data_IF_082230433769
#
_entry.id   IF_082230433769
#
_cell.length_a   1.000
_cell.length_b   1.000
_cell.length_c   1.000
_cell.angle_alpha   90.00
_cell.angle_beta   90.00
_cell.angle_gamma   90.00
#
_symmetry.space_group_name_H-M   'P 1'
#
loop_
_entity.id
_entity.type
_entity.pdbx_description
1 polymer ?
#
# COMPACT_ATOMS: atom_id res chain seq x y z
N UNK A 1 -2.33 -28.35 18.32
CA UNK A 1 -3.63 -27.94 17.38
C UNK A 1 -2.33 -27.54 16.42
N UNK A 2 -2.36 -28.33 15.39
CA UNK A 2 -1.44 -28.42 13.72
C UNK A 2 -1.68 -27.25 13.49
N UNK A 3 -1.29 -26.78 13.14
CA UNK A 3 -1.06 -25.17 12.14
C UNK A 3 -1.37 -25.56 11.19
N UNK A 4 -2.54 -25.35 10.31
CA UNK A 4 -2.86 -25.33 9.02
C UNK A 4 -1.77 -25.07 8.09
N UNK A 5 -1.57 -25.72 7.18
CA UNK A 5 -0.60 -25.29 6.23
C UNK A 5 -0.65 -24.34 5.21
N UNK A 6 -0.29 -23.03 5.65
CA UNK A 6 -0.82 -22.60 4.30
C UNK A 6 -0.63 -22.78 2.72
N UNK A 7 -1.84 -23.08 2.29
CA UNK A 7 -1.38 -23.50 0.32
C UNK A 7 -0.66 -23.03 -0.35
N UNK A 8 0.41 -22.88 -0.53
CA UNK A 8 1.34 -22.26 -1.49
C UNK A 8 0.82 -22.52 -2.92
N UNK A 9 0.04 -22.93 -3.41
CA UNK A 9 -0.81 -23.10 -4.48
C UNK A 9 -0.95 -22.06 -5.28
N UNK A 10 -2.26 -21.29 -4.40
CA UNK A 10 -2.87 -20.19 -4.84
C UNK A 10 -2.11 -19.46 -4.62
N UNK A 11 -2.30 -18.55 -5.84
CA UNK A 11 -1.40 -17.10 -5.57
C UNK A 11 -2.35 -16.33 -4.91
N UNK A 12 -1.52 -15.21 -3.91
CA UNK A 12 -2.50 -14.20 -2.81
C UNK A 12 -2.86 -12.84 -3.58
N UNK A 13 -3.50 -12.38 -2.67
CA UNK A 13 -3.74 -10.91 -3.74
C UNK A 13 -4.39 -9.83 -2.38
N UNK A 14 -4.03 -8.66 -2.26
CA UNK A 14 -4.92 -8.27 -1.45
C UNK A 14 -5.44 -6.88 -2.26
N UNK A 15 -6.96 -6.99 -2.12
CA UNK A 15 -8.00 -6.05 -3.02
C UNK A 15 -8.69 -5.24 -2.04
N UNK A 16 -9.39 -4.34 -2.43
CA UNK A 16 -10.01 -3.54 -1.73
C UNK A 16 -11.31 -3.03 -2.73
N UNK A 17 -12.64 -2.49 -1.70
CA UNK A 17 -14.00 -2.26 -2.15
C UNK A 17 -13.51 -0.55 -2.34
N UNK A 18 -14.17 0.51 -3.13
CA UNK A 18 -13.52 2.00 -3.12
C UNK A 18 -14.88 2.06 -3.45
N UNK A 19 -15.30 3.52 -3.45
CA UNK A 19 -16.26 4.17 -3.99
C UNK A 19 -17.05 5.06 -3.05
N UNK A 20 -18.13 5.18 -3.37
CA UNK A 20 -18.86 6.95 -2.80
C UNK A 20 -19.50 6.14 -1.42
N UNK A 21 -19.56 7.26 -0.55
CA UNK A 21 -20.97 6.68 0.86
C UNK A 21 -21.58 6.28 0.39
N UNK A 22 -22.39 5.36 0.71
CA UNK A 22 -23.89 4.43 0.69
C UNK A 22 -24.11 4.16 -0.95
N UNK A 23 -22.93 3.87 -1.40
CA UNK A 23 -22.53 2.93 -2.90
C UNK A 23 -22.68 1.64 -2.48
N UNK A 24 -22.62 1.07 -1.73
CA UNK A 24 -22.95 -0.52 -1.23
C UNK A 24 -21.55 -1.29 -0.97
N UNK A 25 -20.45 -0.65 -0.99
CA UNK A 25 -18.96 -1.16 -0.80
C UNK A 25 -19.54 -2.52 0.16
N UNK A 26 -19.51 -2.00 1.51
CA UNK A 26 -19.49 -3.00 2.70
C UNK A 26 -20.76 -4.32 2.10
N UNK A 27 -21.77 -4.02 1.65
CA UNK A 27 -23.01 -4.93 1.42
C UNK A 27 -21.90 -5.78 0.32
N UNK A 28 -21.48 -5.09 -0.57
CA UNK A 28 -20.53 -6.24 -1.52
C UNK A 28 -19.75 -7.04 -0.98
N UNK A 29 -18.77 -6.45 -0.11
CA UNK A 29 -17.59 -7.23 0.40
C UNK A 29 -18.58 -8.60 1.08
N UNK A 30 -19.49 -8.50 1.79
CA UNK A 30 -20.30 -9.18 2.85
C UNK A 30 -21.16 -10.51 1.39
N UNK A 31 -21.58 -10.01 0.28
CA UNK A 31 -21.88 -10.88 -0.84
C UNK A 31 -21.09 -11.79 -1.20
N UNK A 32 -19.62 -11.11 -1.75
CA UNK A 32 -18.82 -11.61 -2.17
C UNK A 32 -17.89 -12.57 -1.18
N UNK A 33 -18.06 -13.00 0.10
CA UNK A 33 -17.88 -13.73 0.61
C UNK A 33 -18.93 -14.99 1.33
N UNK A 34 -20.02 -14.33 1.28
CA UNK A 34 -21.08 -14.99 1.12
C UNK A 34 -21.44 -16.30 -0.21
N UNK A 35 -21.25 -15.97 -1.09
CA UNK A 35 -21.42 -16.49 -2.53
C UNK A 35 -20.49 -17.18 -2.41
N UNK A 36 -19.37 -16.81 -2.37
CA UNK A 36 -18.18 -17.81 -2.45
C UNK A 36 -18.11 -19.21 -1.66
N UNK A 37 -18.57 -18.64 -0.45
CA UNK A 37 -18.57 -19.43 0.32
C UNK A 37 -19.98 -20.79 0.34
N UNK A 38 -20.40 -19.98 -0.32
CA UNK A 38 -21.86 -21.10 -0.78
C UNK A 38 -21.32 -22.06 -1.80
N UNK A 39 -20.17 -21.81 -2.64
CA UNK A 39 -19.69 -22.26 -3.60
C UNK A 39 -18.44 -23.57 -3.35
N UNK A 40 -18.87 -23.90 -1.96
CA UNK A 40 -17.55 -24.15 -1.25
C UNK A 40 -16.24 -24.30 -1.66
N UNK A 41 -15.78 -23.17 -2.18
CA UNK A 41 -14.50 -22.03 -2.60
C UNK A 41 -13.72 -21.78 -1.67
N UNK A 42 -14.54 -21.66 -0.82
CA UNK A 42 -13.66 -20.92 0.69
C UNK A 42 -14.81 -20.81 2.28
N UNK A 43 -13.73 -20.62 3.24
CA UNK A 43 -14.74 -20.20 4.25
C UNK A 43 -14.25 -19.10 4.80
N UNK A 44 -15.25 -18.31 4.25
CA UNK A 44 -14.93 -16.84 4.37
C UNK A 44 -15.29 -16.32 6.22
N UNK A 45 -13.40 -15.89 6.40
CA UNK A 45 -13.39 -15.50 8.05
C UNK A 45 -13.18 -13.93 7.99
N UNK A 46 -14.31 -13.59 8.45
CA UNK A 46 -14.30 -12.23 9.29
C UNK A 46 -13.12 -11.58 10.38
N UNK A 47 -12.62 -10.71 9.74
CA UNK A 47 -11.18 -10.80 11.08
C UNK A 47 -11.36 -9.06 11.09
N UNK A 48 -11.70 -8.87 12.38
CA UNK A 48 -12.42 -7.28 12.89
C UNK A 48 -10.94 -7.06 13.48
N UNK A 49 -9.77 -6.10 12.36
CA UNK A 49 -8.58 -6.17 12.98
C UNK A 49 -8.58 -4.43 13.60
N UNK A 50 -9.43 -4.68 14.95
CA UNK A 50 -9.60 -3.69 15.68
C UNK A 50 -8.23 -3.54 16.41
N UNK A 51 -7.40 -2.23 16.73
CA UNK A 51 -6.61 -2.04 17.11
C UNK A 51 -5.16 -3.09 17.59
N UNK A 52 -4.84 -3.49 16.46
CA UNK A 52 -3.69 -4.10 16.26
C UNK A 52 -2.69 -4.08 14.87
N UNK A 53 -2.93 -3.18 13.80
CA UNK A 53 -2.17 -3.22 12.73
C UNK A 53 -0.67 -2.44 13.29
N UNK A 54 0.02 -3.42 12.72
CA UNK A 54 1.51 -2.75 12.67
C UNK A 54 1.89 -0.96 12.89
N UNK A 55 0.61 -0.87 11.60
CA UNK A 55 0.79 0.70 11.11
C UNK A 55 -0.08 1.29 12.78
N UNK A 56 -0.49 1.08 13.43
CA UNK A 56 -0.98 2.27 14.23
C UNK A 56 0.10 2.06 15.26
N UNK A 57 0.96 1.07 15.15
CA UNK A 57 1.91 1.36 16.39
C UNK A 57 2.87 1.74 16.38
N UNK A 58 3.55 1.60 14.54
CA UNK A 58 4.40 2.37 14.41
C UNK A 58 4.32 3.77 14.02
N UNK A 59 3.24 3.98 13.41
CA UNK A 59 2.99 5.55 12.76
C UNK A 59 1.86 6.44 14.09
N UNK A 60 1.76 5.70 15.02
CA UNK A 60 0.46 6.77 15.97
C UNK A 60 -1.01 7.05 15.18
N UNK A 61 -1.38 5.83 14.19
CA UNK A 61 -2.32 6.21 13.62
C UNK A 61 -3.87 5.24 13.73
N UNK A 62 -4.55 5.58 14.20
CA UNK A 62 -6.00 5.17 14.12
C UNK A 62 -6.36 4.47 12.87
N UNK A 63 -6.29 3.52 13.00
CA UNK A 63 -7.01 2.44 11.46
C UNK A 63 -8.36 2.01 11.74
N UNK A 64 -8.85 2.11 11.10
CA UNK A 64 -10.96 1.63 11.19
C UNK A 64 -10.75 0.90 9.79
N UNK A 65 -10.63 -0.30 10.05
CA UNK A 65 -10.77 -1.43 8.72
C UNK A 65 -11.27 -2.75 8.81
N UNK A 66 -11.68 -3.17 8.47
CA UNK A 66 -12.73 -4.26 8.56
C UNK A 66 -11.68 -5.53 7.46
N UNK A 67 -10.96 -6.48 7.67
CA UNK A 67 -10.73 -7.68 6.75
C UNK A 67 -11.28 -8.84 6.67
N UNK A 68 -11.25 -9.36 5.71
CA UNK A 68 -12.06 -10.67 4.98
C UNK A 68 -11.53 -11.48 4.12
N UNK A 69 -10.82 -12.88 4.75
CA UNK A 69 -10.15 -13.52 3.72
C UNK A 69 -11.26 -14.53 2.72
N UNK A 70 -10.64 -14.69 1.69
CA UNK A 70 -12.21 -15.78 0.55
C UNK A 70 -11.04 -15.97 -0.58
N UNK A 71 -11.73 -16.76 -0.87
CA UNK A 71 -10.80 -17.56 -2.37
C UNK A 71 -11.41 -17.86 -3.36
N UNK A 72 -11.03 -18.01 -4.79
CA UNK A 72 -11.90 -18.44 -5.51
C UNK A 72 -10.80 -19.70 -5.75
N UNK A 73 -11.25 -20.48 -6.97
CA UNK A 73 -10.25 -21.69 -7.85
C UNK A 73 -9.21 -21.30 -8.17
N UNK A 74 -8.97 -20.08 -7.98
CA UNK A 74 -7.73 -19.56 -8.80
C UNK A 74 -7.01 -18.63 -7.80
N UNK A 75 -6.96 -18.18 -6.99
CA UNK A 75 -6.59 -16.86 -6.05
C UNK A 75 -7.21 -17.21 -4.44
N UNK A 76 -6.50 -16.68 -3.89
CA UNK A 76 -6.66 -16.37 -2.11
C UNK A 76 -6.17 -14.92 -2.01
N UNK A 77 -7.73 -14.42 -1.29
CA UNK A 77 -7.36 -13.07 -1.36
C UNK A 77 -7.69 -12.23 0.02
N UNK A 78 -7.39 -11.53 0.76
CA UNK A 78 -7.14 -10.59 1.51
C UNK A 78 -8.14 -9.38 1.50
N UNK A 79 -9.31 -9.26 1.57
CA UNK A 79 -10.11 -8.21 0.91
C UNK A 79 -10.11 -7.17 2.33
N UNK A 80 -9.77 -5.50 1.97
CA UNK A 80 -9.85 -4.41 2.86
C UNK A 80 -10.94 -3.73 2.20
N UNK A 81 -11.57 -3.53 3.36
CA UNK A 81 -12.97 -2.69 3.33
C UNK A 81 -13.01 -1.40 5.05
N UNK A 82 -13.12 -0.32 4.22
CA UNK A 82 -13.17 0.97 5.24
C UNK A 82 -14.51 1.38 5.52
N UNK A 83 -14.62 1.96 6.55
CA UNK A 83 -15.91 2.18 6.98
C UNK A 83 -16.38 3.52 6.47
N UNK A 84 -15.60 4.39 6.32
CA UNK A 84 -15.90 5.54 5.55
C UNK A 84 -14.56 6.42 5.07
N UNK A 85 -14.99 7.33 4.13
CA UNK A 85 -14.15 8.04 3.44
C UNK A 85 -12.82 8.73 3.73
N UNK A 86 -12.92 9.26 4.99
CA UNK A 86 -12.10 10.03 5.41
C UNK A 86 -11.18 8.40 6.21
N UNK A 87 -11.40 7.46 6.76
CA UNK A 87 -10.51 6.29 6.39
C UNK A 87 -10.07 5.75 5.45
N UNK A 88 -10.67 5.41 4.43
CA UNK A 88 -10.02 5.46 3.13
C UNK A 88 -9.12 6.14 2.68
N UNK A 89 -9.66 7.43 2.87
CA UNK A 89 -8.10 8.07 2.15
C UNK A 89 -7.33 7.80 3.03
N UNK A 90 -6.83 7.98 4.57
CA UNK A 90 -5.96 7.47 5.37
C UNK A 90 -5.46 6.39 5.20
N UNK A 91 -6.06 5.35 4.90
CA UNK A 91 -5.59 3.91 4.74
C UNK A 91 -5.03 3.74 3.58
N UNK A 92 -5.81 4.42 2.54
CA UNK A 92 -4.48 4.35 1.47
C UNK A 92 -3.33 5.22 1.53
N UNK A 93 -3.53 6.24 2.06
CA UNK A 93 -2.17 6.50 1.99
C UNK A 93 -0.97 6.62 3.13
N UNK A 94 -1.48 5.93 3.77
CA UNK A 94 -0.57 5.58 4.95
C UNK A 94 0.12 3.64 4.83
N UNK A 95 -0.78 3.52 3.88
CA UNK A 95 -0.20 1.71 3.06
C UNK A 95 -1.19 0.55 4.61
N UNK A 96 -1.99 0.90 5.06
CA UNK A 96 -3.03 0.69 5.99
C UNK A 96 -3.68 -0.80 5.16
N UNK A 97 -3.96 0.12 3.90
CA UNK A 97 -5.19 -0.49 3.01
C UNK A 97 -4.08 -0.90 1.61
N UNK A 98 -2.85 -1.23 1.76
CA UNK A 98 -2.12 -1.60 0.49
C UNK A 98 -2.91 -2.38 -0.70
N UNK A 99 -3.33 -2.50 -1.65
CA UNK A 99 -4.12 -2.72 -2.73
C UNK A 99 -3.31 -3.20 -3.94
N UNK A 100 -3.19 -4.47 -4.17
CA UNK A 100 -3.08 -4.92 -5.57
C UNK A 100 -4.08 -5.06 -6.82
N UNK A 101 -4.91 -4.86 -6.56
CA UNK A 101 -5.99 -3.51 -7.52
C UNK A 101 -7.11 -3.59 -6.38
N UNK A 102 -8.44 -3.03 -6.79
CA UNK A 102 -9.32 -2.25 -6.74
C UNK A 102 -10.56 -2.82 -7.10
N UNK A 103 -11.81 -3.05 -6.45
CA UNK A 103 -13.11 -2.72 -6.87
C UNK A 103 -13.88 -1.39 -6.51
N UNK A 104 -14.44 -1.13 -7.75
CA UNK A 104 -14.74 0.40 -7.32
C UNK A 104 -16.51 0.08 -8.02
N UNK A 105 -17.02 0.83 -6.67
CA UNK A 105 -18.69 0.54 -6.49
C UNK A 105 -18.97 1.68 -7.10
N UNK A 106 -20.05 1.58 -7.65
CA UNK A 106 -20.75 2.99 -8.09
C UNK A 106 -22.09 2.50 -8.44
N UNK A 107 -22.88 3.21 -7.62
CA UNK A 107 -24.43 2.72 -7.62
C UNK A 107 -24.52 3.18 -8.83
N UNK A 108 -25.63 2.20 -9.52
CA UNK A 108 -26.63 2.69 -10.51
C UNK A 108 -27.56 3.54 -10.82
N UNK A 109 -27.78 4.05 -9.68
CA UNK A 109 -29.05 4.64 -9.48
C UNK A 109 -28.88 6.24 -9.40
N UNK A 110 -27.63 6.25 -9.24
CA UNK A 110 -26.55 7.34 -8.66
C UNK A 110 -25.95 7.82 -9.81
N UNK A 111 -24.72 6.78 -10.31
CA UNK A 111 -23.91 6.97 -10.89
C UNK A 111 -22.86 7.78 -10.23
N UNK A 112 -21.30 8.08 -11.29
CA UNK A 112 -20.32 8.68 -10.28
C UNK A 112 -20.74 9.55 -9.18
N UNK A 113 -20.11 9.84 -8.09
CA UNK A 113 -19.88 10.93 -7.17
C UNK A 113 -19.15 11.16 -6.75
N UNK A 114 -18.17 12.38 -6.37
CA UNK A 114 -17.55 13.69 -5.85
C UNK A 114 -16.57 12.12 -5.13
N UNK A 115 -16.71 11.76 -4.28
CA UNK A 115 -15.84 10.40 -3.96
C UNK A 115 -15.35 9.27 -4.30
N UNK A 116 -16.23 8.79 -5.42
CA UNK A 116 -15.73 8.34 -6.38
C UNK A 116 -14.59 8.88 -7.20
N UNK A 117 -14.73 10.17 -7.75
CA UNK A 117 -13.52 10.27 -8.59
C UNK A 117 -12.14 10.57 -7.53
N UNK A 118 -12.66 11.10 -6.30
CA UNK A 118 -11.19 11.37 -5.06
C UNK A 118 -11.01 9.52 -5.18
N UNK A 119 -11.65 8.68 -4.96
CA UNK A 119 -10.85 7.58 -5.01
C UNK A 119 -10.19 6.76 -5.93
N UNK A 120 -10.80 7.42 -7.31
CA UNK A 120 -10.13 6.72 -8.59
C UNK A 120 -8.93 7.54 -8.88
N UNK A 121 -8.44 8.89 -8.38
CA UNK A 121 -7.13 9.98 -8.21
C UNK A 121 -6.44 9.25 -7.05
N UNK A 122 -6.80 8.99 -6.22
CA UNK A 122 -6.05 8.59 -4.86
C UNK A 122 -5.19 7.07 -4.96
N UNK A 123 -6.14 6.38 -6.10
CA UNK A 123 -5.68 4.84 -6.23
C UNK A 123 -4.75 4.75 -7.71
N UNK A 124 -5.04 5.85 -8.65
CA UNK A 124 -3.80 6.26 -8.84
C UNK A 124 -2.49 7.01 -8.63
N UNK A 125 -2.29 7.73 -7.84
CA UNK A 125 -1.56 8.45 -6.97
C UNK A 125 -0.69 7.47 -6.24
N UNK A 126 -1.19 6.11 -5.25
CA UNK A 126 -0.96 5.62 -4.54
C UNK A 126 -0.34 4.33 -5.11
N UNK A 127 -0.61 4.15 -6.26
CA UNK A 127 -0.15 2.97 -7.12
C UNK A 127 -0.79 1.97 -7.35
N UNK A 128 -2.16 1.78 -7.07
CA UNK A 128 -2.86 0.55 -7.49
C UNK A 128 -2.80 0.30 -8.49
N UNK A 129 -2.69 -0.80 -9.22
CA UNK A 129 -2.23 -1.17 -10.34
C UNK A 129 -3.31 -1.42 -11.27
N UNK A 130 -4.37 -1.64 -10.78
CA UNK A 130 -5.41 -2.28 -11.99
C UNK A 130 -7.24 -2.01 -11.07
N UNK A 131 -8.48 -0.88 -11.66
CA UNK A 131 -9.43 -1.29 -10.97
C UNK A 131 -10.58 -2.09 -11.91
N UNK A 132 -11.18 -2.86 -11.26
CA UNK A 132 -12.64 -3.62 -11.85
C UNK A 132 -13.82 -2.75 -11.16
N UNK A 133 -14.84 -2.84 -11.99
CA UNK A 133 -15.88 -1.70 -11.41
C UNK A 133 -17.16 -2.74 -11.48
N UNK A 134 -17.88 -2.16 -10.15
CA UNK A 134 -18.91 -2.84 -9.73
C UNK A 134 -20.30 -1.93 -9.54
N UNK A 135 -21.05 -2.03 -10.68
CA UNK A 135 -22.24 -1.16 -11.22
C UNK A 135 -23.44 -1.71 -9.93
N UNK A 136 -23.58 -1.68 -8.96
CA UNK A 136 -24.68 -1.85 -8.19
C UNK A 136 -25.69 -1.24 -8.13
N UNK A 137 -26.72 -2.09 -7.29
CA UNK A 137 -28.02 -1.56 -7.32
C UNK A 137 -29.02 -1.61 -8.48
N UNK A 138 -28.61 -2.09 -9.21
CA UNK A 138 -29.22 -2.48 -10.77
C UNK A 138 -30.71 -2.82 -10.44
N UNK A 139 -30.97 -3.12 -9.72
CA UNK A 139 -32.43 -3.58 -9.51
C UNK A 139 -33.58 -2.61 -8.82
N UNK A 140 -32.75 -1.49 -9.02
CA UNK A 140 -33.47 -0.36 -8.39
C UNK A 140 -33.61 0.74 -10.14
N UNK A 141 -32.92 0.04 -11.12
CA UNK A 141 -32.63 0.76 -12.21
C UNK A 141 -33.86 -0.15 -12.94
N UNK A 142 -34.73 0.48 -13.64
CA UNK A 142 -35.69 0.01 -14.72
C UNK A 142 -35.10 0.17 -16.37
N UNK A 143 -33.96 1.33 -16.44
CA UNK A 143 -33.92 1.96 -17.98
C UNK A 143 -32.74 1.48 -18.31
N UNK A 144 -32.26 0.58 -19.28
CA UNK A 144 -31.09 0.08 -19.72
C UNK A 144 -30.65 0.68 -20.53
N UNK A 145 -30.55 1.85 -20.73
CA UNK A 145 -30.29 3.55 -21.53
C UNK A 145 -29.31 4.30 -20.53
N UNK A 146 -29.86 4.07 -19.16
CA UNK A 146 -29.46 4.77 -17.96
C UNK A 146 -28.20 3.96 -17.33
N UNK A 147 -28.44 2.22 -17.18
CA UNK A 147 -27.22 1.74 -16.92
C UNK A 147 -26.42 2.16 -18.28
N UNK A 148 -26.25 2.23 -19.41
CA UNK A 148 -25.17 2.16 -20.31
C UNK A 148 -24.80 3.70 -20.30
N UNK A 149 -25.31 4.83 -19.76
CA UNK A 149 -24.60 6.24 -19.62
C UNK A 149 -24.11 5.83 -18.36
N UNK A 150 -24.43 5.46 -17.06
CA UNK A 150 -23.74 5.23 -16.08
C UNK A 150 -22.36 4.54 -16.41
N UNK A 151 -22.19 3.79 -17.35
CA UNK A 151 -20.99 2.58 -17.61
C UNK A 151 -20.38 3.68 -17.83
N UNK A 152 -20.19 4.58 -19.20
CA UNK A 152 -20.29 5.29 -20.26
C UNK A 152 -19.42 6.57 -19.08
N UNK A 153 -20.26 6.88 -18.44
CA UNK A 153 -19.56 7.58 -17.36
C UNK A 153 -18.27 7.76 -16.55
N UNK A 154 -18.36 5.95 -15.93
CA UNK A 154 -17.48 5.50 -14.99
C UNK A 154 -16.48 5.80 -15.82
N UNK A 155 -16.21 4.65 -17.49
CA UNK A 155 -14.82 4.44 -18.02
C UNK A 155 -14.61 6.05 -18.07
N UNK A 156 -15.05 6.69 -18.86
CA UNK A 156 -14.29 8.28 -19.19
C UNK A 156 -13.98 8.59 -17.65
N UNK A 157 -14.68 8.56 -16.66
CA UNK A 157 -13.82 9.01 -15.27
C UNK A 157 -12.12 8.57 -14.97
N UNK A 158 -12.39 7.13 -15.42
CA UNK A 158 -11.14 6.07 -15.29
C UNK A 158 -10.41 6.47 -16.18
N UNK A 159 -10.78 6.89 -17.57
CA UNK A 159 -9.77 6.96 -18.69
C UNK A 159 -8.81 8.61 -18.37
N UNK A 160 -9.98 9.73 -17.51
CA UNK A 160 -9.48 11.14 -17.13
C UNK A 160 -8.50 10.93 -16.47
N UNK A 161 -8.41 9.65 -15.35
CA UNK A 161 -7.70 9.52 -14.15
C UNK A 161 -6.39 8.12 -14.13
N UNK A 162 -5.99 8.37 -16.09
CA UNK A 162 -4.66 7.12 -16.44
C UNK A 162 -4.91 6.08 -16.01
N UNK A 163 -6.52 5.11 -15.90
CA UNK A 163 -6.51 3.84 -15.95
C UNK A 163 -7.02 3.65 -17.17
N UNK A 164 -7.09 2.66 -17.84
CA UNK A 164 -7.52 2.33 -19.47
C UNK A 164 -9.38 1.63 -19.14
N UNK A 165 -9.84 3.08 -19.37
CA UNK A 165 -11.37 3.01 -18.97
C UNK A 165 -12.12 2.05 -20.14
N UNK A 166 -11.63 1.91 -20.90
CA UNK A 166 -12.09 1.35 -22.41
C UNK A 166 -11.82 -0.27 -21.81
N UNK A 167 -10.92 -0.73 -21.72
CA UNK A 167 -10.62 -2.29 -21.31
C UNK A 167 -10.78 -2.53 -19.86
N UNK A 168 -11.88 -1.85 -19.00
CA UNK A 168 -12.10 -2.17 -17.89
C UNK A 168 -12.78 -3.10 -17.40
N UNK A 169 -12.99 -4.48 -16.78
CA UNK A 169 -14.33 -4.92 -16.78
C UNK A 169 -15.32 -4.36 -15.57
N UNK A 170 -16.43 -4.38 -16.44
CA UNK A 170 -17.87 -3.82 -15.52
C UNK A 170 -18.64 -4.99 -15.42
N UNK A 171 -18.67 -4.98 -14.15
CA UNK A 171 -20.05 -6.32 -14.05
C UNK A 171 -21.00 -5.24 -13.01
N UNK A 172 -22.28 -5.40 -13.71
CA UNK A 172 -23.50 -4.68 -13.26
C UNK A 172 -24.40 -5.80 -12.46
N UNK A 173 -25.18 -5.60 -11.49
CA UNK A 173 -25.52 -6.64 -10.64
C UNK A 173 -26.04 -5.65 -9.05
N UNK A 174 -26.20 -6.48 -8.40
CA UNK A 174 -27.29 -6.03 -6.89
C UNK A 174 -26.45 -6.79 -5.65
N UNK A 175 -25.28 -6.32 -4.91
CA UNK A 175 -24.58 -7.03 -4.33
C UNK A 175 -26.42 -7.11 -3.00
N UNK A 176 -27.25 -6.10 -2.53
CA UNK A 176 -28.39 -6.45 -1.65
C UNK A 176 -28.74 -7.89 -2.08
N UNK A 177 -29.06 -8.10 -3.43
CA UNK A 177 -30.33 -9.26 -3.88
C UNK A 177 -29.33 -10.41 -3.60
N UNK A 178 -28.21 -10.10 -4.31
CA UNK A 178 -27.41 -11.54 -3.80
C UNK A 178 -26.66 -11.94 -2.80
N UNK A 179 -26.90 -10.95 -2.00
CA UNK A 179 -27.03 -11.31 -0.04
C UNK A 179 -28.01 -11.95 0.26
N UNK A 180 -29.30 -11.63 -0.02
CA UNK A 180 -30.80 -12.33 0.25
C UNK A 180 -30.52 -14.29 -0.48
N UNK A 181 -29.60 -14.08 -1.59
CA UNK A 181 -29.45 -15.53 -2.14
C UNK A 181 -30.81 -15.43 -3.41
N UNK A 182 -30.63 -14.26 -4.36
CA UNK A 182 -31.11 -13.98 -5.29
C UNK A 182 -30.00 -14.62 -6.65
N UNK A 183 -30.48 -16.14 -6.81
CA UNK A 183 -29.54 -16.50 -7.76
C UNK A 183 -29.18 -16.03 -9.26
N UNK A 184 -29.77 -14.86 -9.52
CA UNK A 184 -29.18 -13.88 -10.87
C UNK A 184 -28.29 -13.08 -10.47
N UNK A 185 -28.78 -12.60 -9.06
CA UNK A 185 -27.01 -11.98 -8.77
C UNK A 185 -26.07 -12.41 -7.80
N UNK A 186 -26.19 -13.82 -7.46
CA UNK A 186 -25.18 -14.46 -6.87
C UNK A 186 -24.42 -14.74 -8.70
N UNK A 187 -25.22 -15.19 -9.40
CA UNK A 187 -24.47 -14.95 -10.40
C UNK A 187 -22.76 -13.82 -11.08
N UNK A 188 -23.63 -12.79 -11.06
CA UNK A 188 -23.27 -11.59 -11.06
C UNK A 188 -22.18 -11.45 -10.08
N UNK A 189 -22.07 -11.88 -9.05
CA UNK A 189 -21.34 -12.21 -7.99
C UNK A 189 -19.77 -12.86 -8.51
N UNK A 190 -20.02 -13.89 -9.29
CA UNK A 190 -19.30 -15.30 -9.58
C UNK A 190 -18.50 -14.30 -10.42
N UNK A 191 -19.19 -13.39 -11.57
CA UNK A 191 -18.53 -12.87 -13.17
C UNK A 191 -17.74 -11.77 -12.06
N UNK A 192 -18.05 -11.45 -11.46
CA UNK A 192 -17.28 -10.23 -10.82
C UNK A 192 -15.45 -10.82 -10.36
N UNK A 193 -15.78 -11.72 -9.28
CA UNK A 193 -14.65 -12.81 -9.42
C UNK A 193 -13.97 -13.17 -10.35
N UNK A 194 -14.37 -13.68 -11.11
CA UNK A 194 -13.32 -14.06 -12.66
C UNK A 194 -13.34 -12.72 -13.00
N UNK A 195 -13.79 -11.82 -13.07
CA UNK A 195 -13.21 -10.33 -13.69
C UNK A 195 -11.66 -10.01 -12.96
N UNK A 196 -11.84 -10.16 -11.22
CA UNK A 196 -11.03 -10.25 -10.76
C UNK A 196 -10.01 -10.80 -11.01
N UNK A 197 -10.10 -12.13 -10.51
CA UNK A 197 -9.26 -13.22 -11.04
C UNK A 197 -8.00 -13.12 -12.23
N UNK A 198 -8.99 -12.51 -12.96
CA UNK A 198 -8.24 -12.50 -15.20
C UNK A 198 -7.43 -10.72 -15.23
N UNK A 199 -8.66 -9.75 -14.39
CA UNK A 199 -8.01 -8.56 -14.82
C UNK A 199 -6.65 -7.80 -13.95
N UNK A 200 -7.34 -8.27 -12.20
CA UNK A 200 -6.25 -7.86 -11.55
C UNK A 200 -4.65 -8.75 -11.46
N UNK A 201 -3.93 -7.79 -11.94
CA UNK A 201 -2.80 -8.72 -11.83
C UNK A 201 -2.18 -9.83 -10.69
N UNK A 202 -1.47 -10.62 -10.93
CA UNK A 202 -0.28 -10.85 -9.44
C UNK A 202 0.18 -10.23 -9.14
N UNK A 203 0.27 -10.16 -7.75
CA UNK A 203 1.65 -9.43 -7.31
C UNK A 203 2.58 -10.35 -7.43
N UNK A 204 3.84 -9.22 -7.83
CA UNK A 204 5.30 -10.18 -7.46
C UNK A 204 5.70 -10.51 -6.16
N UNK A 205 5.95 -11.95 -5.93
CA UNK A 205 6.55 -11.70 -4.39
C UNK A 205 7.51 -11.19 -3.74
N UNK A 206 7.26 -10.55 -2.26
CA UNK A 206 8.38 -9.74 -2.02
C UNK A 206 10.06 -10.32 -2.00
N UNK A 207 9.65 -12.02 -1.97
CA UNK A 207 11.15 -12.69 -1.90
C UNK A 207 11.73 -12.37 -3.62
N UNK A 208 10.87 -12.36 -4.35
CA UNK A 208 11.42 -12.44 -5.99
C UNK A 208 11.74 -10.89 -6.07
N UNK A 209 11.87 -9.73 -5.65
CA UNK A 209 12.35 -8.37 -6.27
C UNK A 209 13.69 -8.20 -5.79
N UNK A 210 14.01 -7.32 -6.11
CA UNK A 210 15.38 -6.75 -5.44
C UNK A 210 15.58 -7.05 -4.36
N UNK A 211 16.76 -7.10 -3.97
CA UNK A 211 17.07 -7.65 -2.12
C UNK A 211 17.06 -5.84 -1.80
N UNK A 212 16.64 -5.46 -0.80
CA UNK A 212 16.90 -4.32 0.10
C UNK A 212 16.42 -4.76 1.28
N UNK A 213 17.27 -4.36 2.41
CA UNK A 213 17.31 -3.89 4.11
C UNK A 213 17.73 -2.79 4.34
N UNK A 214 16.92 -2.04 5.18
CA UNK A 214 17.19 -1.16 5.91
C UNK A 214 17.97 -1.32 7.14
N UNK A 215 19.31 -0.60 7.16
CA UNK A 215 20.17 -0.58 8.03
C UNK A 215 19.63 0.07 9.24
N UNK A 216 19.40 -1.15 10.39
CA UNK A 216 18.97 -0.46 11.99
C UNK A 216 20.40 -0.24 12.75
N UNK A 217 21.74 -0.73 12.53
CA UNK A 217 22.27 -0.89 13.53
C UNK A 217 23.55 -1.46 12.78
N UNK A 218 24.65 -1.26 13.31
CA UNK A 218 25.52 -1.45 12.89
C UNK A 218 26.85 -1.52 13.99
N UNK A 219 27.84 -2.77 13.91
CA UNK A 219 28.64 -3.06 14.86
C UNK A 219 30.13 -3.86 14.20
N UNK A 220 31.12 -3.92 14.72
CA UNK A 220 31.98 -4.45 14.14
C UNK A 220 32.41 -5.79 15.41
N UNK A 221 32.84 -6.63 14.99
CA UNK A 221 33.43 -8.11 15.26
C UNK A 221 34.33 -8.46 15.14
N UNK A 222 35.40 -8.20 16.44
CA UNK A 222 37.02 -8.41 16.36
C UNK A 222 36.92 -9.95 15.74
N UNK A 223 38.00 -9.59 14.64
CA UNK A 223 38.77 -10.75 13.74
C UNK A 223 37.20 -11.30 12.75
N UNK A 224 36.27 -10.71 12.46
CA UNK A 224 35.12 -11.05 11.74
C UNK A 224 34.83 -9.71 10.54
N UNK A 225 35.02 -8.49 11.22
CA UNK A 225 34.11 -7.23 10.39
C UNK A 225 33.46 -6.61 10.78
N UNK A 226 32.55 -5.73 9.73
CA UNK A 226 31.62 -5.10 10.43
C UNK A 226 30.18 -5.76 9.73
N UNK A 227 29.18 -5.85 10.66
CA UNK A 227 28.06 -6.14 10.44
C UNK A 227 26.84 -4.89 10.76
N UNK A 228 26.21 -5.19 9.63
CA UNK A 228 24.83 -4.06 9.78
C UNK A 228 23.82 -5.44 9.54
N UNK A 229 22.68 -5.09 10.55
CA UNK A 229 21.78 -5.08 11.18
C UNK A 229 20.08 -5.03 10.84
N UNK A 230 19.35 -5.74 10.03
CA UNK A 230 18.43 -4.65 9.70
C UNK A 230 17.07 -5.91 9.50
N UNK A 231 15.83 -5.68 9.10
CA UNK A 231 15.05 -6.70 8.74
C UNK A 231 14.89 -6.15 6.76
N UNK A 232 15.57 -7.78 6.36
CA UNK A 232 15.23 -7.66 4.48
C UNK A 232 13.45 -7.42 4.57
N UNK A 233 13.80 -6.15 3.19
CA UNK A 233 11.84 -5.91 3.08
C UNK A 233 11.65 -6.43 2.12
N UNK A 234 12.53 -6.65 1.27
CA UNK A 234 12.38 -7.39 -0.54
C UNK A 234 13.37 -8.04 -0.86
N UNK A 235 13.34 -9.09 -1.56
CA UNK A 235 14.39 -9.84 -2.34
C UNK A 235 15.18 -10.85 -1.10
N UNK A 236 16.18 -11.54 -2.09
CA UNK A 236 16.91 -12.29 -1.41
C UNK A 236 18.31 -12.24 -1.30
N UNK A 237 19.37 -12.22 -0.07
CA UNK A 237 20.91 -12.13 -0.43
C UNK A 237 21.10 -13.38 -0.03
N UNK A 238 22.19 -13.77 -0.89
CA UNK A 238 22.84 -15.09 -0.76
C UNK A 238 24.41 -14.54 -0.13
N UNK A 239 25.20 -15.61 0.55
CA UNK A 239 26.46 -14.92 0.77
C UNK A 239 27.28 -14.61 -0.26
N UNK A 240 28.37 -13.89 -0.32
CA UNK A 240 29.28 -13.91 -1.84
C UNK A 240 28.67 -12.66 -2.47
N UNK A 241 27.16 -12.34 -2.62
CA UNK A 241 27.05 -11.38 -3.50
C UNK A 241 26.87 -9.84 -2.87
N UNK A 242 27.11 -9.21 -4.29
CA UNK A 242 27.63 -7.71 -4.05
C UNK A 242 26.06 -7.24 -3.69
N UNK A 243 26.30 -5.70 -2.94
CA UNK A 243 25.49 -4.95 -2.59
C UNK A 243 25.91 -3.84 -2.89
N UNK A 244 25.01 -2.64 -2.92
CA UNK A 244 25.31 -1.23 -2.66
C UNK A 244 24.76 -1.12 -0.99
N UNK A 245 25.72 -0.11 -0.84
CA UNK A 245 24.92 0.70 0.55
C UNK A 245 24.67 2.35 -0.10
N UNK A 246 23.05 2.68 0.17
CA UNK A 246 22.95 3.82 -0.56
C UNK A 246 22.08 4.43 0.44
N UNK A 247 22.08 5.92 0.48
CA UNK A 247 21.64 7.32 1.13
C UNK A 247 22.59 7.49 1.99
N UNK A 248 22.41 8.99 2.24
CA UNK A 248 22.74 9.89 3.27
C UNK A 248 24.67 10.07 2.86
N UNK A 249 25.10 9.17 1.99
CA UNK A 249 26.51 9.65 1.47
C UNK A 249 26.26 8.96 0.23
N UNK A 250 27.60 9.30 -0.17
CA UNK A 250 28.03 8.64 -1.80
C UNK A 250 27.17 7.36 -1.51
N UNK A 251 27.56 6.48 -2.51
CA UNK A 251 26.73 5.15 -2.77
C UNK A 251 27.89 4.56 -2.54
N UNK A 252 28.74 3.37 -2.08
CA UNK A 252 29.13 2.38 -1.98
C UNK A 252 29.09 1.11 -2.49
N UNK A 253 29.78 0.27 -3.02
CA UNK A 253 29.83 -1.38 -2.85
C UNK A 253 30.36 -2.33 -2.16
N UNK A 254 29.86 -3.12 -1.69
CA UNK A 254 30.48 -4.24 -0.57
C UNK A 254 29.60 -5.62 -1.29
N UNK A 255 30.58 -6.64 -0.13
CA UNK A 255 29.91 -8.04 -0.54
C UNK A 255 29.80 -8.44 0.55
N UNK A 256 28.63 -9.16 0.57
CA UNK A 256 28.07 -9.98 1.68
C UNK A 256 28.77 -11.00 1.81
N UNK A 257 29.48 -11.53 2.87
CA UNK A 257 30.26 -12.58 3.41
C UNK A 257 30.46 -13.46 4.09
N UNK A 258 28.76 -12.88 4.91
CA UNK A 258 28.36 -13.86 5.68
C UNK A 258 26.42 -13.00 6.36
N UNK A 259 25.78 -14.06 6.81
CA UNK A 259 24.05 -14.02 6.91
C UNK A 259 24.05 -14.97 8.19
N UNK A 260 23.80 -13.78 9.60
CA UNK A 260 23.19 -14.48 10.52
C UNK A 260 21.59 -14.11 11.19
N UNK A 261 21.19 -15.13 11.64
CA UNK A 261 20.04 -15.07 12.36
C UNK A 261 19.69 -15.50 13.56
N UNK A 262 19.10 -15.28 14.69
CA UNK A 262 19.48 -16.11 15.87
C UNK A 262 20.68 -16.51 16.17
N UNK A 263 21.62 -16.19 15.86
CA UNK A 263 22.91 -16.78 16.43
C UNK A 263 23.23 -17.88 15.34
N UNK A 264 22.77 -18.13 14.28
CA UNK A 264 23.06 -19.10 13.22
C UNK A 264 23.63 -18.47 11.94
N UNK A 265 24.19 -19.16 11.26
CA UNK A 265 24.95 -18.69 9.88
C UNK A 265 24.15 -19.29 8.69
N UNK A 266 23.72 -18.80 7.92
CA UNK A 266 22.59 -19.04 6.91
C UNK A 266 23.50 -18.75 5.43
N UNK A 267 22.90 -19.53 4.45
CA UNK A 267 23.75 -19.04 3.14
C UNK A 267 22.99 -18.42 2.31
N UNK A 268 21.75 -18.10 2.96
CA UNK A 268 20.66 -17.05 2.29
C UNK A 268 19.76 -16.34 3.14
N UNK A 269 19.31 -15.03 2.89
CA UNK A 269 18.19 -14.52 3.77
C UNK A 269 16.69 -14.33 2.72
N UNK A 270 15.69 -13.64 3.38
CA UNK A 270 14.79 -13.37 2.42
C UNK A 270 14.10 -12.33 2.75
N UNK A 271 13.04 -11.38 2.65
CA UNK A 271 12.29 -10.87 2.74
C UNK A 271 11.37 -11.27 4.22
N UNK A 272 11.05 -10.11 5.15
CA UNK A 272 10.69 -11.07 6.37
C UNK A 272 11.61 -11.20 7.47
N UNK A 273 13.08 -11.74 6.90
CA UNK A 273 14.18 -12.32 7.82
C UNK A 273 14.85 -10.81 8.58
N UNK A 274 15.05 -11.25 9.91
CA UNK A 274 16.01 -10.38 10.80
C UNK A 274 17.36 -10.53 10.98
N UNK A 275 18.45 -9.91 9.83
CA UNK A 275 19.70 -10.58 9.91
C UNK A 275 20.12 -9.49 10.56
N UNK A 276 21.57 -10.16 10.22
CA UNK A 276 23.27 -9.50 10.75
C UNK A 276 23.80 -9.88 8.98
N UNK A 277 24.22 -8.84 7.91
CA UNK A 277 25.32 -9.06 7.09
C UNK A 277 26.17 -8.19 7.55
N UNK A 278 27.25 -9.29 7.28
CA UNK A 278 28.82 -9.11 7.27
C UNK A 278 29.32 -8.29 5.61
N UNK A 279 30.20 -7.40 6.23
CA UNK A 279 30.55 -6.50 4.86
C UNK A 279 31.95 -6.81 4.69
N UNK A 280 32.27 -7.07 3.82
CA UNK A 280 33.91 -6.92 3.17
C UNK A 280 34.18 -5.96 3.15
N UNK A 281 35.53 -5.35 3.89
CA UNK A 281 36.45 -4.16 4.01
C UNK A 281 35.41 -2.69 4.04
N UNK A 282 34.23 -2.83 5.18
CA UNK A 282 33.59 -1.67 4.94
C UNK A 282 33.98 -1.77 6.52
N UNK A 283 34.59 -0.31 6.82
CA UNK A 283 34.64 0.85 8.43
C UNK A 283 33.27 0.72 9.20
N UNK A 284 33.13 -0.04 10.44
CA UNK A 284 31.90 0.96 10.98
C UNK A 284 31.38 1.93 10.76
N UNK A 285 32.41 2.92 10.38
CA UNK A 285 31.83 4.43 10.44
C UNK A 285 31.52 4.63 8.51
N UNK A 286 31.66 3.37 7.62
CA UNK A 286 31.51 3.81 6.33
C UNK A 286 29.91 3.38 6.02
N UNK A 287 29.24 2.54 6.87
CA UNK A 287 28.07 2.60 7.18
C UNK A 287 27.07 2.96 8.22
N UNK A 288 25.27 2.88 8.25
CA UNK A 288 25.26 3.84 9.33
C UNK A 288 23.46 3.44 9.23
N UNK A 289 22.97 3.59 10.13
CA UNK A 289 21.60 3.83 10.39
C UNK A 289 21.02 4.92 9.46
N UNK A 290 19.78 4.59 8.54
CA UNK A 290 19.57 5.10 7.27
C UNK A 290 19.62 4.99 5.91
N UNK A 291 21.01 4.31 6.04
CA UNK A 291 21.18 3.83 4.53
C UNK A 291 20.90 2.64 4.52
N UNK A 292 20.17 1.96 3.02
CA UNK A 292 19.70 0.59 2.81
C UNK A 292 21.10 -0.31 1.96
N UNK A 293 21.14 -1.56 1.78
CA UNK A 293 21.93 -2.54 1.84
C UNK A 293 20.46 -2.89 0.42
N UNK A 294 21.32 -2.86 -0.92
CA UNK A 294 20.00 -3.10 -1.72
C UNK A 294 21.28 -4.15 -2.86
N UNK A 295 20.38 -4.94 -3.81
CA UNK A 295 20.84 -5.70 -5.25
C UNK A 295 21.66 -3.94 -5.94
N UNK A 296 22.94 -4.44 -6.65
CA UNK A 296 23.25 -3.23 -7.40
C UNK A 296 22.46 -2.92 -8.47
N UNK A 297 22.25 -1.16 -8.98
CA UNK A 297 21.73 -0.76 -9.55
C UNK A 297 19.91 -0.45 -9.15
N UNK A 298 19.57 -1.26 -8.02
CA UNK A 298 17.78 -1.54 -7.83
C UNK A 298 17.27 -0.41 -7.30
N UNK A 299 17.96 0.06 -6.76
CA UNK A 299 17.20 1.53 -6.05
C UNK A 299 18.69 2.95 -6.62
N UNK A 300 18.27 3.99 -6.22
CA UNK A 300 19.23 5.50 -6.30
C UNK A 300 18.51 5.89 -5.24
N UNK A 301 19.84 7.33 -4.86
CA UNK A 301 19.36 8.18 -3.57
C UNK A 301 18.87 9.13 -4.30
N UNK A 302 18.28 9.76 -3.84
CA UNK A 302 17.34 11.27 -4.38
C UNK A 302 16.93 12.64 -3.19
N UNK A 303 17.15 13.17 -3.17
CA UNK A 303 16.52 14.48 -2.12
C UNK A 303 15.48 15.43 -2.86
N UNK A 304 14.73 15.26 -3.94
CA UNK A 304 13.36 15.45 -4.16
C UNK A 304 12.58 14.76 -4.89
N UNK A 305 11.00 15.46 -4.48
CA UNK A 305 10.20 14.18 -4.64
C UNK A 305 8.74 15.14 -4.45
N UNK A 306 7.82 14.49 -5.24
CA UNK A 306 6.10 14.85 -4.77
C UNK A 306 5.62 13.26 -4.15
N UNK A 307 4.80 13.60 -3.45
CA UNK A 307 4.29 13.00 -2.54
C UNK A 307 2.54 13.05 -2.32
N UNK A 308 1.52 12.43 -1.82
CA UNK A 308 0.48 12.33 -1.64
C UNK A 308 0.44 11.90 0.33
N UNK A 309 0.25 13.46 0.84
CA UNK A 309 0.31 13.32 2.57
C UNK A 309 -0.66 13.08 3.06
N UNK A 310 -1.31 12.61 4.19
CA UNK A 310 -2.08 12.80 4.84
C UNK A 310 -1.78 13.68 6.37
N UNK A 311 -2.75 14.14 6.75
CA UNK A 311 -1.79 15.19 7.82
C UNK A 311 -2.85 14.97 9.10
N UNK A 312 -2.14 14.40 10.51
CA UNK A 312 -2.84 14.16 11.12
C UNK A 312 -3.76 14.76 11.77
N UNK A 313 -4.61 14.41 12.38
CA UNK A 313 -5.56 15.43 12.99
C UNK A 313 -5.51 15.38 14.44
N UNK A 314 -5.54 16.96 14.68
CA UNK A 314 -5.56 17.14 16.30
C UNK A 314 -5.76 16.04 17.50
N UNK A 315 -6.87 15.03 17.05
CA UNK A 315 -7.39 14.23 17.70
C UNK A 315 -6.53 12.92 17.77
N UNK A 316 -5.76 13.08 16.48
CA UNK A 316 -4.67 11.74 16.36
C UNK A 316 -3.27 11.88 16.79
N UNK A 317 -3.29 12.93 17.46
CA UNK A 317 -2.36 13.57 18.32
C UNK A 317 -1.19 14.62 16.92
N UNK A 318 -1.90 15.18 16.34
CA UNK A 318 -1.03 15.66 15.05
C UNK A 318 -1.04 17.40 15.79
N UNK A 319 -0.31 18.27 14.59
CA UNK A 319 -0.43 19.64 14.80
C UNK A 319 -1.98 20.24 15.40
N UNK A 320 -2.16 21.52 16.06
CA UNK A 320 -3.57 21.72 16.50
C UNK A 320 -3.05 23.41 15.80
N UNK A 321 -2.64 23.50 14.37
CA UNK A 321 -2.57 24.81 14.02
C UNK A 321 -2.20 24.18 12.34
N UNK A 322 -2.48 24.95 11.40
CA UNK A 322 -2.24 24.81 9.91
C UNK A 322 -0.81 25.25 9.68
N UNK A 323 -0.05 24.31 8.62
CA UNK A 323 1.26 24.85 8.47
C UNK A 323 1.44 25.26 6.65
N UNK A 324 2.19 26.20 6.19
CA UNK A 324 2.28 26.78 5.08
C UNK A 324 3.66 25.87 4.50
N UNK A 325 3.55 26.68 3.01
CA UNK A 325 5.30 26.94 2.52
C UNK A 325 6.12 26.63 2.76
N UNK A 326 7.31 25.85 2.47
CA UNK A 326 8.28 26.17 3.21
C UNK A 326 8.22 25.11 5.32
N UNK A 327 7.53 25.08 5.35
CA UNK A 327 7.25 24.21 6.55
C UNK A 327 8.39 23.18 6.80
N UNK A 328 9.41 22.98 7.21
CA UNK A 328 10.92 22.17 7.51
C UNK A 328 10.41 21.14 8.63
N UNK A 329 9.63 20.08 8.82
CA UNK A 329 9.50 18.96 9.73
C UNK A 329 10.78 17.82 9.50
N UNK A 330 10.76 17.02 10.36
CA UNK A 330 11.61 15.33 9.97
C UNK A 330 11.01 14.63 8.88
N UNK A 331 11.46 14.19 8.09
CA UNK A 331 10.86 12.81 7.14
C UNK A 331 11.57 11.50 8.06
N UNK A 332 10.60 10.53 8.77
CA UNK A 332 10.77 9.35 9.05
C UNK A 332 11.26 8.11 7.63
N UNK A 333 12.15 8.10 7.09
CA UNK A 333 12.01 6.61 6.23
C UNK A 333 12.56 5.44 6.67
N UNK A 334 11.87 4.42 6.68
CA UNK A 334 12.14 3.22 7.73
C UNK A 334 13.57 3.61 8.98
N UNK A 335 14.12 4.02 8.82
CA UNK A 335 14.75 3.45 9.87
C UNK A 335 15.43 4.95 10.74
N UNK A 336 15.41 6.22 9.83
CA UNK A 336 16.03 6.79 10.29
C UNK A 336 15.25 8.64 9.85
N UNK A 337 15.29 9.84 10.61
CA UNK A 337 14.55 11.13 9.89
C UNK A 337 15.59 11.86 9.05
N UNK A 338 15.10 12.51 8.25
CA UNK A 338 15.55 13.77 7.65
C UNK A 338 15.55 14.84 7.76
N UNK A 339 15.56 16.21 7.65
CA UNK A 339 15.29 17.02 7.56
C UNK A 339 14.85 17.62 5.75
N UNK A 340 13.35 18.01 6.06
CA UNK A 340 13.04 18.44 4.29
C UNK A 340 11.95 19.49 4.39
N UNK A 341 12.13 20.48 3.35
CA UNK A 341 11.28 21.51 3.11
C UNK A 341 9.92 20.97 1.98
N UNK A 342 8.65 21.61 2.95
CA UNK A 342 7.34 21.41 2.27
C UNK A 342 7.14 22.49 1.27
N UNK A 343 6.74 22.24 -0.27
CA UNK A 343 6.54 23.33 -1.25
C UNK A 343 4.82 22.78 -1.41
N UNK A 344 4.05 23.76 -0.94
CA UNK A 344 2.63 23.32 -1.09
C UNK A 344 2.51 23.58 -2.95
N UNK A 345 1.49 22.57 -3.63
CA UNK A 345 1.21 23.30 -4.86
C UNK A 345 0.50 24.41 -4.96
N UNK A 346 0.91 24.99 -6.34
CA UNK A 346 0.24 26.38 -6.37
C UNK A 346 -1.29 26.28 -6.41
N UNK A 347 -1.98 27.82 -5.42
CA UNK A 347 -3.32 27.61 -5.09
C UNK A 347 -3.62 26.56 -3.68
N UNK A 348 -2.71 26.25 -3.15
CA UNK A 348 -2.87 25.51 -1.53
C UNK A 348 -1.93 26.82 -0.84
N UNK A 349 -2.64 27.99 0.03
CA UNK A 349 -1.78 28.37 0.84
C UNK A 349 -1.43 27.93 2.05
N UNK A 350 -2.45 26.74 2.73
CA UNK A 350 -1.99 25.85 4.03
C UNK A 350 -2.88 24.68 3.91
N UNK A 351 -2.34 23.85 4.97
CA UNK A 351 -2.76 22.77 4.81
C UNK A 351 -3.38 22.70 6.22
N UNK A 352 -4.72 22.21 6.68
CA UNK A 352 -5.18 21.67 8.30
C UNK A 352 -5.04 20.59 8.74
N UNK A 353 -4.77 20.77 10.00
CA UNK A 353 -4.79 18.61 10.36
C UNK A 353 -6.40 18.38 10.02
N UNK A 354 -5.55 17.39 9.62
CA UNK A 354 -6.97 16.29 8.73
C UNK A 354 -7.14 16.10 7.37
N UNK A 355 -6.34 17.61 6.72
CA UNK A 355 -6.07 17.12 5.09
C UNK A 355 -5.74 16.02 4.50
N UNK A 356 -5.96 16.09 3.07
CA UNK A 356 -4.91 15.35 2.54
C UNK A 356 -4.28 16.38 1.39
N UNK A 357 -3.12 16.19 1.27
CA UNK A 357 -2.56 17.13 0.61
C UNK A 357 -1.02 16.22 -0.72
N UNK A 358 -1.49 16.85 -2.22
CA UNK A 358 -0.65 16.71 -2.54
C UNK A 358 1.17 17.54 -1.96
N UNK A 359 2.24 17.69 -2.38
CA UNK A 359 3.32 18.50 -2.27
C UNK A 359 4.45 18.06 -2.66
N UNK A 360 5.34 18.77 -3.06
CA UNK A 360 6.86 18.78 -3.17
C UNK A 360 7.93 18.52 -2.25
N UNK A 361 8.75 17.81 -1.79
CA UNK A 361 9.38 17.77 -0.55
C UNK A 361 11.22 17.84 -1.44
N UNK A 362 11.92 18.65 -0.49
CA UNK A 362 13.56 19.08 -0.88
C UNK A 362 13.91 18.41 0.64
N UNK A 363 15.00 17.29 0.81
CA UNK A 363 15.48 16.96 1.72
C UNK A 363 16.75 17.20 1.79
N UNK A 364 17.52 17.37 3.01
CA UNK A 364 18.99 17.52 2.98
C UNK A 364 19.81 16.94 2.77
N UNK A 365 19.54 15.87 2.71
CA UNK A 365 20.51 14.50 2.43
C UNK A 365 19.96 13.49 1.88
N UNK A 366 20.47 13.26 0.56
CA UNK A 366 20.18 11.91 0.13
C UNK A 366 19.66 10.81 0.46
N UNK A 367 18.63 10.20 0.21
CA UNK A 367 17.65 9.19 0.87
C UNK A 367 17.35 8.34 -0.31
N UNK A 368 17.38 6.30 0.01
CA UNK A 368 17.33 5.82 -1.14
C UNK A 368 15.65 5.64 -0.72
N UNK A 369 15.08 5.67 -2.10
CA UNK A 369 13.71 6.20 -2.28
C UNK A 369 13.32 5.96 -4.25
N UNK A 370 12.27 5.57 -4.08
CA UNK A 370 11.50 5.29 -5.44
C UNK A 370 9.98 5.50 -5.39
N UNK A 371 8.85 5.40 -6.41
CA UNK A 371 8.04 5.59 -6.29
C UNK A 371 7.09 4.51 -5.02
N UNK A 372 6.25 4.98 -4.88
CA UNK A 372 5.80 4.35 -3.78
C UNK A 372 6.50 3.68 -2.38
N UNK A 373 7.35 4.46 -2.06
CA UNK A 373 8.13 4.88 -0.77
C UNK A 373 7.52 5.34 0.29
N UNK A 374 7.28 4.63 1.15
CA UNK A 374 6.19 5.59 2.57
C UNK A 374 6.99 5.92 3.40
N UNK A 375 6.41 6.90 4.03
CA UNK A 375 7.27 7.65 5.32
C UNK A 375 6.57 8.94 6.22
N UNK A 376 7.31 9.10 7.17
CA UNK A 376 6.24 9.48 8.19
C UNK A 376 6.21 10.94 8.68
N UNK A 377 6.12 12.05 8.62
CA UNK A 377 6.37 13.17 8.89
C UNK A 377 6.16 13.79 10.44
N UNK A 378 7.57 14.29 11.24
CA UNK A 378 7.60 14.12 12.59
C UNK A 378 7.90 15.79 12.80
N UNK A 379 7.45 16.07 14.26
CA UNK A 379 7.39 17.19 14.52
C UNK A 379 8.56 17.07 16.54
N UNK A 380 9.44 17.72 16.51
CA UNK A 380 9.40 17.94 18.06
C UNK A 380 8.79 15.76 18.13
N UNK A 381 9.25 15.09 18.09
CA UNK A 381 9.18 13.69 18.78
C UNK A 381 8.42 12.74 18.09
N UNK A 382 7.27 13.57 17.81
CA UNK A 382 6.07 13.08 17.24
C UNK A 382 5.44 13.43 15.95
N UNK A 383 4.64 12.33 15.45
CA UNK A 383 4.27 12.47 14.38
C UNK A 383 3.13 13.21 13.73
N UNK A 384 3.04 13.94 12.87
CA UNK A 384 2.02 14.60 12.42
C UNK A 384 1.58 14.93 11.02
N UNK A 385 2.38 13.52 10.49
CA UNK A 385 1.83 13.19 8.66
C UNK A 385 1.91 11.79 8.32
N UNK A 386 1.53 11.39 7.24
CA UNK A 386 2.14 10.21 6.82
C UNK A 386 2.00 10.27 5.45
N UNK A 387 2.89 9.88 4.33
CA UNK A 387 2.92 9.52 2.82
C UNK A 387 3.62 9.04 2.48
N UNK A 388 3.29 8.92 0.93
CA UNK A 388 3.17 7.54 -0.38
C UNK A 388 4.24 8.74 -1.18
N UNK A 389 5.54 8.48 -1.79
CA UNK A 389 6.30 9.38 -2.67
C UNK A 389 5.60 8.94 -3.78
N UNK A 390 5.27 10.02 -4.91
CA UNK A 390 4.25 9.70 -5.78
C UNK A 390 5.78 9.50 -7.11
N UNK A 391 6.26 10.64 -7.55
CA UNK A 391 7.41 11.01 -8.81
C UNK A 391 8.50 11.66 -7.77
N UNK A 392 9.82 11.05 -8.48
CA UNK A 392 10.65 11.12 -8.33
C UNK A 392 11.38 12.51 -9.31
N UNK A 393 11.85 13.94 -8.54
CA UNK A 393 12.26 14.78 -9.02
C UNK A 393 13.63 14.89 -9.35
N UNK A 394 14.36 14.92 -8.13
CA UNK A 394 15.74 14.84 -8.01
C UNK A 394 16.53 13.59 -7.19
#
# INVERSE_FOLDING_TARGET
MAKEKFDRXKEHANIGTIGHVDHGKTTLTAAIATVLAKNGDSVAQSYDMIDNAPEEKERGITINTSHIEYQTDKRHYAHVDCPGHADYVKNMITGAAQMDGGILVVSAADGPMPQTREHILLSRNVGVPALVVFLNKVDMVDDEELLELVEMEVRDLLSEYDFPGDDVPVIAGSALKALEGDAKYEEKILELMEAVDTYIPTPERDSDKPFMMPVEDVFSITGRGTVATGRVERGQIKVGEEVEIIGLHDTSKTTVTGVEMFRKLLDYAEAGDNIGALLRGVAREDVQRGQVLAAPGSITPHTEFKAEVYVLSKDEGGRHTPFFSNYRPQFYFRTTDVTGVVHLPEGTEMVMPGDNVEMTVELIAPIAIEDGTRFSIREGGRTVGSGVVTEIIK
#
